data_IF_052733536244
#
_entry.id   IF_052733536244
#
_cell.length_a   1.000
_cell.length_b   1.000
_cell.length_c   1.000
_cell.angle_alpha   90.00
_cell.angle_beta   90.00
_cell.angle_gamma   90.00
#
_symmetry.space_group_name_H-M   'P 1'
#
loop_
_entity.id
_entity.type
_entity.pdbx_description
1 polymer ?
#
# COMPACT_ATOMS: atom_id res chain seq x y z
N UNK A 1 22.93 -18.63 -12.76
CA UNK A 1 21.40 -18.71 -12.42
C UNK A 1 20.67 -16.90 -12.89
N UNK A 2 19.39 -17.39 -13.06
CA UNK A 2 18.59 -16.29 -13.60
C UNK A 2 18.91 -15.47 -11.65
N UNK A 3 18.62 -13.77 -12.66
CA UNK A 3 18.57 -13.09 -11.48
C UNK A 3 17.09 -12.97 -10.87
N UNK A 4 17.34 -13.34 -9.21
CA UNK A 4 15.54 -13.20 -8.67
C UNK A 4 15.03 -11.84 -9.24
N UNK A 5 13.75 -12.11 -9.46
CA UNK A 5 12.85 -10.93 -9.57
C UNK A 5 12.24 -10.59 -8.48
N UNK A 6 11.85 -8.97 -8.13
CA UNK A 6 11.21 -8.79 -7.08
C UNK A 6 10.18 -7.74 -7.67
N UNK A 7 9.18 -7.43 -6.56
CA UNK A 7 8.22 -6.45 -7.23
C UNK A 7 7.76 -5.78 -6.05
N UNK A 8 7.82 -4.53 -5.68
CA UNK A 8 6.97 -4.01 -4.74
C UNK A 8 5.83 -3.57 -4.86
N UNK A 9 4.71 -3.07 -4.09
CA UNK A 9 3.61 -2.15 -3.63
C UNK A 9 3.44 -0.99 -2.75
N UNK A 10 3.06 0.07 -2.44
CA UNK A 10 2.61 0.39 -1.79
C UNK A 10 0.60 0.96 -1.69
N UNK A 11 0.75 0.11 -0.58
CA UNK A 11 -1.18 0.41 -0.11
C UNK A 11 -1.37 1.40 0.63
N UNK A 12 -2.21 1.21 1.67
CA UNK A 12 -2.37 1.78 3.08
C UNK A 12 -1.22 2.66 3.82
N UNK A 13 -0.09 3.18 2.98
CA UNK A 13 1.25 3.15 3.47
C UNK A 13 1.46 4.88 3.05
N UNK A 14 2.68 5.51 4.05
CA UNK A 14 3.05 6.71 3.64
C UNK A 14 4.67 6.53 2.68
N UNK A 15 4.69 5.93 1.86
CA UNK A 15 5.51 5.55 1.03
C UNK A 15 7.33 5.54 2.02
N UNK A 16 7.21 5.96 2.75
CA UNK A 16 8.68 5.57 4.30
C UNK A 16 9.31 4.31 4.33
N UNK A 17 8.23 2.83 3.68
CA UNK A 17 9.50 2.15 3.67
C UNK A 17 10.27 1.66 2.32
N UNK A 18 9.19 2.36 1.37
CA UNK A 18 10.03 2.74 0.07
C UNK A 18 11.13 3.72 0.09
N UNK A 19 11.11 5.05 0.89
CA UNK A 19 12.13 5.56 1.07
C UNK A 19 13.12 4.62 1.69
N UNK A 20 12.82 4.33 2.95
CA UNK A 20 14.35 3.41 3.70
C UNK A 20 14.98 2.40 3.06
N UNK A 21 14.15 2.09 1.68
CA UNK A 21 14.86 0.87 0.74
C UNK A 21 15.66 1.38 0.20
N UNK A 22 15.31 3.00 -0.46
CA UNK A 22 16.38 3.95 -0.95
C UNK A 22 17.39 4.15 -0.54
N UNK A 23 17.39 4.27 1.26
CA UNK A 23 18.62 4.72 2.00
C UNK A 23 19.59 4.16 1.96
N UNK A 24 19.28 2.98 1.71
CA UNK A 24 20.67 1.85 1.02
C UNK A 24 21.78 2.22 0.01
N UNK A 25 20.79 3.51 -0.41
CA UNK A 25 22.14 5.12 -1.08
C UNK A 25 23.07 4.16 -2.24
N UNK A 26 23.93 4.13 -2.51
CA UNK A 26 25.01 3.61 -3.33
C UNK A 26 24.89 2.11 -3.62
N UNK A 27 24.64 1.59 -2.55
CA UNK A 27 24.46 -0.06 -2.86
C UNK A 27 23.41 -0.31 -3.18
N UNK A 28 22.27 0.58 -3.88
CA UNK A 28 21.07 0.52 -4.83
C UNK A 28 21.69 -0.13 -6.64
N UNK A 29 22.67 0.58 -6.45
CA UNK A 29 23.69 0.58 -8.15
C UNK A 29 24.50 -1.28 -7.74
N UNK A 30 24.40 -1.84 -6.14
CA UNK A 30 24.57 -3.03 -6.53
C UNK A 30 23.55 -4.02 -6.23
N UNK A 31 22.66 -3.76 -5.77
CA UNK A 31 21.02 -4.48 -5.94
C UNK A 31 20.81 -4.87 -7.47
N UNK A 32 20.25 -3.63 -8.15
CA UNK A 32 20.15 -3.49 -9.33
C UNK A 32 20.88 -4.77 -10.42
N UNK A 33 22.47 -5.25 -9.86
CA UNK A 33 22.95 -5.64 -10.66
C UNK A 33 22.92 -7.36 -9.93
N UNK A 34 22.13 -7.29 -8.80
CA UNK A 34 21.95 -8.85 -8.16
C UNK A 34 20.68 -9.53 -8.54
N UNK A 35 19.40 -8.27 -8.95
CA UNK A 35 18.07 -8.43 -8.73
C UNK A 35 17.33 -8.17 -10.22
N UNK A 36 16.55 -8.46 -10.57
CA UNK A 36 15.14 -7.66 -11.51
C UNK A 36 13.88 -6.67 -10.48
N UNK A 37 14.01 -5.65 -10.95
CA UNK A 37 12.98 -4.88 -10.55
C UNK A 37 12.11 -4.82 -11.65
N UNK A 38 10.45 -6.16 -11.19
CA UNK A 38 9.25 -6.15 -11.94
C UNK A 38 8.38 -4.60 -11.00
N UNK A 39 6.60 -4.49 -11.13
CA UNK A 39 5.98 -3.86 -10.77
C UNK A 39 6.54 -3.28 -9.28
N UNK A 40 7.11 -1.97 -9.51
CA UNK A 40 7.74 -1.22 -8.31
C UNK A 40 6.76 -0.08 -8.32
N UNK A 41 6.49 0.71 -7.86
CA UNK A 41 5.85 2.59 -7.38
C UNK A 41 7.28 3.08 -7.99
N UNK A 42 8.28 2.94 -7.78
CA UNK A 42 9.46 3.72 -8.37
C UNK A 42 9.68 3.65 -10.10
N UNK A 43 9.03 2.59 -11.01
CA UNK A 43 9.03 2.21 -12.35
C UNK A 43 8.10 2.26 -12.91
N UNK A 44 8.07 2.40 -14.49
CA UNK A 44 6.84 2.49 -15.11
C UNK A 44 5.65 1.36 -15.13
N UNK A 45 6.22 -0.35 -14.39
CA UNK A 45 5.66 -1.75 -15.03
C UNK A 45 4.38 -1.72 -14.62
N UNK A 46 3.06 -1.04 -15.15
CA UNK A 46 1.59 -1.28 -14.46
C UNK A 46 1.48 -2.33 -14.05
N UNK A 47 1.56 -3.50 -14.86
CA UNK A 47 0.81 -5.08 -14.88
C UNK A 47 2.45 -6.04 -14.46
N UNK A 48 1.97 -6.93 -13.70
CA UNK A 48 2.90 -8.03 -13.49
C UNK A 48 3.97 -8.34 -15.24
N UNK A 49 5.17 -8.29 -15.35
CA UNK A 49 5.16 -8.73 -16.95
C UNK A 49 5.33 -10.70 -16.52
N UNK A 50 6.17 -11.02 -15.37
CA UNK A 50 6.24 -12.53 -15.19
C UNK A 50 5.92 -12.54 -13.54
N UNK A 51 5.89 -13.67 -13.39
CA UNK A 51 5.93 -14.60 -12.07
C UNK A 51 7.13 -14.11 -11.32
N UNK A 52 6.76 -13.09 -10.07
CA UNK A 52 8.36 -12.68 -9.05
C UNK A 52 8.58 -14.12 -8.13
N UNK A 53 9.86 -13.41 -7.89
CA UNK A 53 10.76 -14.44 -6.63
C UNK A 53 10.18 -13.83 -4.84
N UNK A 54 9.76 -12.34 -5.03
CA UNK A 54 9.64 -12.10 -3.97
C UNK A 54 8.67 -10.36 -4.15
N UNK A 55 7.66 -10.36 -3.17
CA UNK A 55 6.91 -8.84 -3.29
C UNK A 55 7.00 -8.80 -2.06
N UNK A 56 7.64 -7.19 -2.17
CA UNK A 56 7.35 -6.36 -0.74
C UNK A 56 6.29 -5.11 -0.46
N UNK A 57 5.53 -5.48 0.55
CA UNK A 57 4.04 -4.89 0.38
C UNK A 57 4.51 -3.37 1.96
N UNK A 58 4.46 -2.50 0.97
CA UNK A 58 4.29 -1.56 2.12
C UNK A 58 3.03 -1.45 2.23
N UNK A 59 2.07 -0.74 3.69
CA UNK A 59 1.10 -0.41 3.93
C UNK A 59 0.14 -1.13 4.41
N UNK A 60 -0.73 -0.97 4.66
CA UNK A 60 -2.20 -2.27 4.88
C UNK A 60 -3.28 -1.78 4.02
N UNK A 61 -4.90 -2.31 3.92
CA UNK A 61 -5.35 -2.09 3.02
C UNK A 61 -6.88 -1.13 4.15
N UNK A 62 -7.02 -0.05 3.37
CA UNK A 62 -7.98 1.10 3.88
C UNK A 62 -8.75 1.47 2.64
N UNK A 63 -8.80 0.49 1.49
CA UNK A 63 -9.86 1.04 0.48
C UNK A 63 -9.81 -0.04 -0.61
N UNK A 64 -10.48 -0.55 -1.45
CA UNK A 64 -11.09 -1.85 -2.26
C UNK A 64 -10.27 -2.20 -3.18
N UNK A 65 -9.42 -0.72 -3.68
CA UNK A 65 -7.88 -1.12 -4.85
C UNK A 65 -6.88 -1.73 -4.15
N UNK A 66 -6.52 -1.30 -2.11
CA UNK A 66 -5.50 -2.08 -1.81
C UNK A 66 -5.77 -3.75 -1.55
N UNK A 67 -7.09 -3.97 -1.37
CA UNK A 67 -7.42 -5.25 -1.63
C UNK A 67 -6.96 -6.18 -2.58
N UNK A 68 -7.61 -5.72 -4.02
CA UNK A 68 -6.93 -5.86 -5.04
C UNK A 68 -5.64 -5.99 -5.71
N UNK A 69 -5.12 -4.75 -5.27
CA UNK A 69 -3.70 -5.07 -5.62
C UNK A 69 -2.95 -6.17 -4.78
N UNK A 70 -3.13 -6.38 -3.32
CA UNK A 70 -2.21 -7.29 -2.42
C UNK A 70 -2.80 -8.67 -2.85
N UNK A 71 -4.03 -9.23 -3.25
CA UNK A 71 -4.65 -10.04 -4.30
C UNK A 71 -3.26 -10.78 -4.86
N UNK A 72 -3.50 -9.67 -6.49
CA UNK A 72 -2.73 -9.75 -7.10
C UNK A 72 -1.42 -9.73 -6.95
N UNK A 73 -0.81 -9.30 -6.04
CA UNK A 73 0.76 -9.53 -5.76
C UNK A 73 0.85 -10.81 -4.89
N UNK A 74 -0.18 -11.20 -4.12
CA UNK A 74 -0.18 -13.04 -3.37
C UNK A 74 -0.05 -13.67 -4.36
N UNK A 75 -0.88 -13.49 -5.74
CA UNK A 75 -0.88 -14.52 -6.85
C UNK A 75 0.23 -14.33 -7.69
N UNK A 76 0.79 -13.30 -7.67
CA UNK A 76 2.22 -13.77 -8.88
C UNK A 76 3.58 -13.49 -7.72
N UNK A 77 3.50 -13.18 -6.80
CA UNK A 77 4.66 -13.63 -5.67
C UNK A 77 4.92 -15.22 -5.15
N UNK A 78 6.11 -15.37 -5.31
CA UNK A 78 6.21 -16.41 -4.55
C UNK A 78 6.78 -16.43 -2.85
N UNK A 79 7.39 -15.44 -2.67
CA UNK A 79 7.09 -15.03 -1.27
C UNK A 79 6.94 -13.48 -1.05
N UNK A 80 6.03 -14.02 -0.32
CA UNK A 80 5.29 -12.12 -0.14
C UNK A 80 5.58 -11.50 1.74
N UNK A 81 6.39 -10.09 1.66
CA UNK A 81 6.46 -10.17 2.56
C UNK A 81 5.91 -8.10 3.08
N UNK A 82 5.52 -8.34 3.89
CA UNK A 82 4.95 -7.03 5.02
C UNK A 82 5.72 -6.33 5.02
N UNK A 83 6.41 -5.28 4.62
CA UNK A 83 7.64 -4.42 4.39
C UNK A 83 6.74 -3.19 5.73
N UNK A 84 7.08 -3.18 6.66
CA UNK A 84 6.98 -1.85 7.53
C UNK A 84 5.65 -1.93 8.40
N UNK A 85 5.47 -1.19 9.83
CA UNK A 85 4.45 -1.59 10.28
C UNK A 85 2.91 -1.29 10.07
N UNK A 86 2.87 -0.25 8.83
CA UNK A 86 1.41 -0.30 8.50
C UNK A 86 1.04 -1.64 7.71
N UNK A 87 1.94 -2.12 6.90
CA UNK A 87 1.58 -3.60 6.55
C UNK A 87 1.10 -4.97 7.51
N UNK A 88 1.95 -4.73 8.94
CA UNK A 88 2.19 -5.69 10.02
C UNK A 88 0.96 -5.41 10.44
N UNK A 89 0.58 -4.34 10.98
CA UNK A 89 -0.72 -4.08 12.21
C UNK A 89 -1.22 -2.52 11.98
N UNK A 90 -1.56 -2.54 10.36
CA UNK A 90 -2.45 -1.10 10.05
C UNK A 90 -1.27 0.26 10.58
N UNK A 91 -0.53 -0.16 11.02
CA UNK A 91 0.55 1.34 11.58
C UNK A 91 -0.45 2.68 12.02
N UNK A 92 0.07 3.55 11.38
CA UNK A 92 -1.10 5.00 11.97
C UNK A 92 -2.40 5.26 11.19
N UNK A 93 -2.72 4.45 10.16
CA UNK A 93 -3.98 4.42 9.35
C UNK A 93 -4.63 4.24 9.98
N UNK A 94 -4.14 3.32 10.92
CA UNK A 94 -5.29 2.31 11.63
C UNK A 94 -6.50 2.79 12.76
N UNK A 95 -5.16 4.24 13.50
CA UNK A 95 -5.65 5.15 14.24
C UNK A 95 -7.42 5.51 14.26
N UNK A 96 -7.60 5.64 12.76
CA UNK A 96 -8.74 5.65 12.33
C UNK A 96 -10.30 4.39 12.86
N UNK A 97 -9.84 3.61 12.67
CA UNK A 97 -10.52 2.06 13.01
C UNK A 97 -11.64 2.24 14.55
N UNK A 98 -11.52 2.76 15.63
CA UNK A 98 -12.53 3.17 16.53
C UNK A 98 -13.44 4.35 15.85
N UNK A 99 -13.04 5.13 14.81
CA UNK A 99 -13.98 5.76 14.57
C UNK A 99 -14.87 5.82 13.37
N UNK A 100 -16.06 5.55 12.93
CA UNK A 100 -17.41 5.03 12.10
C UNK A 100 -16.78 6.07 10.79
N UNK A 101 -16.62 5.08 9.50
CA UNK A 101 -15.53 5.79 8.43
C UNK A 101 -16.39 6.99 8.00
N UNK A 102 -17.68 7.01 8.10
CA UNK A 102 -18.71 7.91 7.68
C UNK A 102 -17.99 9.24 8.44
N UNK A 103 -18.29 9.50 9.40
CA UNK A 103 -17.20 10.79 10.58
C UNK A 103 -16.09 11.18 10.16
N UNK A 104 -15.09 9.76 9.50
CA UNK A 104 -14.21 10.37 9.15
C UNK A 104 -14.09 11.36 7.82
N UNK A 105 -14.80 10.88 6.89
CA UNK A 105 -15.33 10.88 5.51
C UNK A 105 -15.95 12.84 5.42
N UNK A 106 -16.93 12.63 6.31
CA UNK A 106 -17.84 13.76 6.88
C UNK A 106 -16.62 14.92 7.32
N UNK A 107 -16.01 14.97 8.23
CA UNK A 107 -15.14 15.42 8.68
C UNK A 107 -13.78 16.36 7.69
N UNK A 108 -13.25 15.41 7.25
CA UNK A 108 -12.28 15.24 5.71
C UNK A 108 -12.94 16.53 4.83
N UNK A 109 -14.17 16.17 4.54
CA UNK A 109 -14.73 16.68 2.65
C UNK A 109 -16.10 17.81 3.41
N UNK A 110 -16.58 17.76 4.50
CA UNK A 110 -17.76 18.61 5.06
C UNK A 110 -16.95 19.82 6.37
N UNK A 111 -17.05 19.01 7.40
CA UNK A 111 -16.88 19.92 8.36
C UNK A 111 -15.92 20.21 8.90
N UNK A 112 -14.24 20.28 7.71
CA UNK A 112 -12.97 20.36 8.43
C UNK A 112 -13.11 21.83 7.96
N UNK A 113 -12.32 22.71 9.12
CA UNK A 113 -12.37 23.93 9.20
C UNK A 113 -12.02 24.60 8.04
N UNK A 114 -11.61 24.33 6.91
CA UNK A 114 -11.08 25.17 5.71
C UNK A 114 -11.93 24.19 4.58
N UNK A 115 -12.56 23.44 5.29
CA UNK A 115 -13.75 22.98 3.97
C UNK A 115 -15.17 23.21 4.26
N UNK A 116 -15.77 23.91 5.09
CA UNK A 116 -16.78 24.41 5.49
C UNK A 116 -17.14 25.67 5.04
N UNK A 117 -18.13 25.98 4.28
CA UNK A 117 -18.36 27.17 3.83
C UNK A 117 -17.67 27.52 2.32
N UNK A 118 -16.68 26.26 2.10
CA UNK A 118 -16.43 26.11 0.44
C UNK A 118 -16.47 24.74 -0.29
N UNK A 119 -17.34 23.80 0.43
CA UNK A 119 -18.40 23.22 -0.43
C UNK A 119 -19.81 23.17 0.00
N UNK A 120 -20.20 24.26 -0.78
CA UNK A 120 -21.81 24.10 -0.78
C UNK A 120 -22.21 23.49 -1.22
N UNK A 121 -22.01 22.53 -2.34
CA UNK A 121 -22.54 21.21 -2.16
C UNK A 121 -23.01 20.26 -1.07
N UNK A 122 -22.12 20.43 -0.66
CA UNK A 122 -22.04 19.20 0.50
C UNK A 122 -21.42 17.43 0.18
N UNK A 123 -20.98 17.66 -0.81
CA UNK A 123 -20.78 16.48 -1.76
C UNK A 123 -19.30 15.57 -1.06
N UNK A 124 -19.34 14.83 -0.67
CA UNK A 124 -18.21 13.72 -0.72
C UNK A 124 -18.37 12.53 -1.32
N UNK A 125 -16.83 12.85 -2.19
CA UNK A 125 -16.47 11.97 -3.37
C UNK A 125 -17.08 10.86 -3.58
N UNK A 126 -17.54 10.39 -4.40
CA UNK A 126 -18.45 9.06 -4.51
C UNK A 126 -18.22 8.56 -6.30
N UNK A 127 -17.57 8.95 -6.64
CA UNK A 127 -17.13 8.55 -8.54
C UNK A 127 -17.02 7.19 -8.23
N UNK A 128 -17.30 6.11 -9.97
CA UNK A 128 -16.76 4.73 -9.71
C UNK A 128 -15.33 4.91 -10.19
N UNK A 129 -15.06 5.65 -9.99
CA UNK A 129 -13.14 5.96 -10.70
C UNK A 129 -13.05 6.17 -8.82
N UNK A 130 -13.17 6.00 -8.14
CA UNK A 130 -12.40 6.02 -6.30
C UNK A 130 -13.37 5.36 -5.87
N UNK A 131 -12.20 4.48 -5.19
CA UNK A 131 -12.10 3.24 -4.70
C UNK A 131 -13.01 3.22 -2.95
N UNK A 132 -14.05 2.23 -2.86
CA UNK A 132 -14.64 2.27 -1.79
C UNK A 132 -13.75 2.15 -0.52
N UNK A 133 -14.36 3.04 0.70
CA UNK A 133 -13.20 2.73 1.58
C UNK A 133 -13.87 1.49 2.39
N UNK A 134 -12.42 1.00 3.21
CA UNK A 134 -12.77 0.08 4.16
C UNK A 134 -13.60 0.25 5.57
N UNK A 135 -14.44 0.03 6.12
CA UNK A 135 -14.89 0.21 7.50
C UNK A 135 -13.84 0.20 8.33
N UNK A 136 -12.48 -0.42 8.61
CA UNK A 136 -11.60 -0.50 9.15
C UNK A 136 -10.01 -0.46 7.96
N UNK A 137 -9.06 -0.20 8.37
CA UNK A 137 -8.14 -0.77 7.90
C UNK A 137 -7.27 -2.02 8.52
N UNK A 138 -7.37 -2.89 7.71
CA UNK A 138 -6.51 -4.29 7.91
C UNK A 138 -5.12 -4.10 7.59
N UNK A 139 -4.43 -4.59 8.44
CA UNK A 139 -2.97 -5.47 8.17
C UNK A 139 -2.70 -6.31 6.70
N UNK A 140 -1.89 -6.62 6.32
CA UNK A 140 -2.32 -7.73 5.22
C UNK A 140 -2.38 -8.87 5.28
N UNK A 141 -2.16 -9.81 6.18
CA UNK A 141 -1.68 -10.62 6.30
C UNK A 141 -3.39 -10.92 7.32
N UNK A 142 -4.24 -10.19 7.62
CA UNK A 142 -5.95 -10.66 7.86
C UNK A 142 -6.61 -10.75 5.82
N UNK A 143 -5.73 -10.19 5.11
CA UNK A 143 -6.60 -10.61 3.73
C UNK A 143 -5.55 -11.58 2.79
N UNK A 144 -4.49 -11.81 3.00
CA UNK A 144 -3.51 -12.60 2.23
C UNK A 144 -2.36 -13.58 3.06
N UNK A 145 -2.36 -14.71 2.70
CA UNK A 145 -1.01 -15.50 3.48
C UNK A 145 0.29 -14.39 3.05
N UNK A 146 0.78 -13.82 4.19
CA UNK A 146 2.51 -13.36 4.19
C UNK A 146 2.78 -14.02 5.12
N UNK A 147 4.62 -14.65 4.17
CA UNK A 147 5.35 -15.32 4.28
C UNK A 147 6.70 -15.04 5.38
N UNK A 148 6.70 -13.82 5.59
CA UNK A 148 7.65 -12.94 6.37
C UNK A 148 7.24 -11.68 6.69
N UNK A 149 7.78 -10.54 7.42
CA UNK A 149 7.65 -9.55 8.42
C UNK A 149 8.88 -8.88 8.72
N UNK A 150 8.94 -7.53 7.84
CA UNK A 150 9.68 -6.75 8.14
C UNK A 150 9.80 -5.36 8.82
N UNK A 151 9.40 -5.30 10.57
CA UNK A 151 9.39 -4.54 11.17
C UNK A 151 9.77 -2.89 11.07
N UNK A 152 9.42 -2.17 11.65
CA UNK A 152 10.31 -0.48 11.41
C UNK A 152 8.45 0.54 10.99
#
# INVERSE_FOLDING_TARGET
MSKPVIATATLAGCFGCHMSLLDIDEKILDLIELVEFNKSPIDDIKNFTKKCDIGLIEGGCCNSENIHVLKDFRKNCNILISFGECAIMGGLPAYRNPIPIKECLEEAYLNGPSVKGHNESGIIPNDEEIPMMLNKVYPCHEIVKIDYFLPG
#
